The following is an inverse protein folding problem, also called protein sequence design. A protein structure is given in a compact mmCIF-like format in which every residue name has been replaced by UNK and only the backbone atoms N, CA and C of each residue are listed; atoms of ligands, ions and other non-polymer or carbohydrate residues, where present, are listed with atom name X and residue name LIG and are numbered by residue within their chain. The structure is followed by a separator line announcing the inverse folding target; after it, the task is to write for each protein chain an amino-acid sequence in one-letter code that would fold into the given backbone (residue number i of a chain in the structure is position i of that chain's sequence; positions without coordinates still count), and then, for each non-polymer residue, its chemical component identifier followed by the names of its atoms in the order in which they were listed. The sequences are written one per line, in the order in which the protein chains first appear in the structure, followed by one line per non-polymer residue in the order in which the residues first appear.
data_IF_319254105178
#
_entry.id   IF_319254105178
#
_cell.length_a   1.000
_cell.length_b   1.000
_cell.length_c   1.000
_cell.angle_alpha   90.00
_cell.angle_beta   90.00
_cell.angle_gamma   90.00
#
_symmetry.space_group_name_H-M   'P 1'
#
loop_
_entity.id
_entity.type
_entity.pdbx_description
1 polymer ?
#
# COMPACT_ATOMS: atom_id res chain seq x y z
N UNK A 1 -13.39 -14.16 -10.50
CA UNK A 1 -12.28 -14.94 -9.67
C UNK A 1 -12.34 -13.28 -9.28
N UNK A 2 -11.86 -13.36 -7.05
CA UNK A 2 -11.72 -11.91 -6.87
C UNK A 2 -10.49 -11.93 -7.26
N UNK A 3 -10.12 -10.75 -7.68
CA UNK A 3 -8.80 -10.11 -7.86
C UNK A 3 -7.58 -10.41 -6.92
N UNK A 4 -6.37 -10.21 -7.15
CA UNK A 4 -5.06 -10.31 -6.54
C UNK A 4 -4.65 -8.68 -6.14
N UNK A 5 -4.62 -8.45 -4.45
CA UNK A 5 -4.00 -7.29 -3.74
C UNK A 5 -3.13 -7.51 -3.69
N UNK A 6 -1.78 -6.43 -3.95
CA UNK A 6 -0.46 -6.53 -3.60
C UNK A 6 -0.88 -5.14 -2.09
N UNK A 7 -0.26 -5.79 -1.00
CA UNK A 7 0.19 -4.81 0.04
C UNK A 7 1.46 -4.68 -0.17
N UNK A 8 1.72 -2.99 -0.09
CA UNK A 8 3.13 -2.29 0.38
C UNK A 8 2.92 -1.90 2.08
N UNK A 9 3.60 -2.51 3.35
CA UNK A 9 3.65 -1.96 4.33
C UNK A 9 4.79 -1.48 4.38
N UNK A 10 4.47 0.10 5.12
CA UNK A 10 5.50 0.48 5.44
C UNK A 10 5.97 1.02 6.65
N UNK A 11 6.60 1.13 7.36
CA UNK A 11 7.36 1.04 9.11
C UNK A 11 6.24 2.65 9.74
N UNK A 12 6.13 2.53 10.63
CA UNK A 12 4.99 3.80 11.36
C UNK A 12 5.53 4.52 11.74
N UNK A 13 6.89 4.42 12.01
CA UNK A 13 8.12 5.81 12.85
C UNK A 13 8.40 6.55 12.25
N UNK A 14 8.66 7.85 12.93
CA UNK A 14 8.66 8.99 12.34
C UNK A 14 9.81 9.02 11.55
N UNK A 15 11.30 8.26 11.99
CA UNK A 15 12.66 8.70 10.69
C UNK A 15 12.30 7.53 9.39
N UNK A 16 11.28 7.10 8.69
CA UNK A 16 11.08 6.57 7.87
C UNK A 16 9.62 7.62 6.99
N UNK A 17 9.86 8.49 7.16
CA UNK A 17 8.98 9.30 6.08
C UNK A 17 9.15 9.15 4.39
N UNK A 18 10.48 9.24 4.09
CA UNK A 18 10.38 8.90 3.05
C UNK A 18 9.93 7.69 2.47
N UNK A 19 10.33 6.69 3.22
CA UNK A 19 9.73 5.63 2.89
C UNK A 19 7.73 5.25 2.32
N UNK A 20 7.20 6.18 3.58
CA UNK A 20 5.75 6.61 3.58
C UNK A 20 5.52 7.18 2.47
N UNK A 21 6.59 8.47 1.64
CA UNK A 21 6.33 9.31 0.77
C UNK A 21 6.29 8.13 -0.31
N UNK A 22 7.20 7.68 -0.59
CA UNK A 22 7.37 6.61 -1.65
C UNK A 22 6.45 5.40 -1.69
N UNK A 23 5.99 5.32 -0.97
CA UNK A 23 4.94 3.78 -0.64
C UNK A 23 3.64 4.65 -1.47
N UNK A 24 3.33 5.94 -1.43
CA UNK A 24 2.42 6.40 -1.44
C UNK A 24 2.21 6.96 -3.07
N UNK A 25 3.33 7.52 -3.51
CA UNK A 25 3.62 7.62 -4.82
C UNK A 25 3.25 6.17 -5.75
N UNK A 26 3.68 4.89 -5.09
CA UNK A 26 3.57 3.58 -5.90
C UNK A 26 2.74 3.09 -5.72
N UNK A 27 1.43 3.27 -4.87
CA UNK A 27 0.56 2.56 -4.73
C UNK A 27 -0.97 3.07 -5.68
N UNK A 28 -2.26 2.37 -5.57
CA UNK A 28 -2.85 2.84 -6.26
C UNK A 28 -3.68 3.62 -5.30
N UNK A 29 -3.67 2.68 -4.19
CA UNK A 29 -4.82 2.90 -3.03
C UNK A 29 -3.84 3.22 -1.79
N UNK A 30 -4.28 3.97 -0.42
CA UNK A 30 -3.75 4.16 0.65
C UNK A 30 -4.62 3.55 1.60
N UNK A 31 -4.11 2.73 2.71
CA UNK A 31 -5.05 2.06 3.91
C UNK A 31 -4.72 3.03 4.75
N UNK A 32 -4.75 3.80 5.81
CA UNK A 32 -4.67 4.38 6.71
C UNK A 32 -5.14 4.04 8.09
N UNK A 33 -4.06 3.05 8.59
CA UNK A 33 -4.50 2.25 10.08
C UNK A 33 -4.27 3.66 11.41
N UNK A 34 -5.54 3.46 11.74
CA UNK A 34 -5.71 4.02 12.86
C UNK A 34 -5.94 3.91 13.98
N UNK A 35 -5.17 3.61 15.04
CA UNK A 35 -5.63 2.61 16.71
C UNK A 35 -7.00 3.77 17.21
N UNK A 36 -8.13 2.50 18.09
CA UNK A 36 -9.36 3.75 18.61
C UNK A 36 -8.39 4.39 19.78
N UNK A 37 -7.47 3.66 20.49
CA UNK A 37 -6.87 4.08 21.78
C UNK A 37 -5.90 5.11 21.74
N UNK A 38 -5.11 5.08 20.94
CA UNK A 38 -4.11 5.98 20.30
C UNK A 38 -4.53 7.43 19.50
N UNK A 39 -5.70 7.35 18.53
CA UNK A 39 -6.46 8.29 17.82
C UNK A 39 -5.36 8.98 16.80
N UNK A 40 -5.57 10.07 16.23
CA UNK A 40 -4.43 10.73 15.55
C UNK A 40 -3.58 10.79 15.80
N UNK A 41 -2.05 10.51 15.66
CA UNK A 41 -1.15 10.82 15.89
C UNK A 41 0.10 11.40 14.87
N UNK A 42 1.00 12.44 14.98
CA UNK A 42 1.85 12.73 14.39
C UNK A 42 1.95 12.14 12.58
N UNK A 43 2.74 11.05 13.20
CA UNK A 43 2.58 9.97 11.92
C UNK A 43 0.88 9.62 11.13
N UNK A 44 0.19 9.81 11.83
CA UNK A 44 -1.30 9.80 11.16
C UNK A 44 -1.15 10.83 10.26
N UNK A 45 -1.08 12.44 10.34
CA UNK A 45 -0.81 13.33 9.72
C UNK A 45 0.00 13.51 8.39
N UNK A 46 0.90 12.85 8.62
CA UNK A 46 2.11 12.59 7.68
C UNK A 46 1.67 11.79 6.58
N UNK A 47 1.16 10.89 7.03
CA UNK A 47 0.54 9.87 6.05
C UNK A 47 -0.48 10.13 5.51
N UNK A 48 -1.48 11.20 5.34
CA UNK A 48 -2.41 12.01 5.31
C UNK A 48 -1.66 12.87 4.36
N UNK A 49 -1.17 13.30 4.74
CA UNK A 49 -0.22 14.44 3.80
C UNK A 49 0.38 14.12 2.46
N UNK A 50 1.00 12.68 2.97
CA UNK A 50 1.72 12.14 1.79
C UNK A 50 1.07 11.61 0.91
N UNK A 51 -0.57 10.96 1.18
CA UNK A 51 -1.68 10.52 0.38
C UNK A 51 -2.27 11.83 -0.87
N UNK A 52 -2.36 12.52 0.12
CA UNK A 52 -3.00 13.81 -0.04
C UNK A 52 -2.09 14.43 -1.33
N UNK A 53 -0.69 14.42 -0.96
CA UNK A 53 0.50 14.64 -2.16
C UNK A 53 0.30 14.34 -3.21
N UNK A 54 0.39 12.76 -3.06
CA UNK A 54 0.67 11.83 -4.01
C UNK A 54 -0.74 11.75 -4.88
N UNK A 55 -1.92 12.31 -4.80
CA UNK A 55 -3.23 12.20 -5.06
C UNK A 55 -3.84 10.92 -5.49
N UNK A 56 -3.69 10.34 -3.97
CA UNK A 56 -4.38 8.46 -4.06
C UNK A 56 -5.30 8.88 -3.16
N UNK A 57 -6.05 7.94 -3.35
CA UNK A 57 -7.57 7.57 -2.92
C UNK A 57 -7.03 7.09 -1.23
N UNK A 58 -7.73 7.32 -0.15
CA UNK A 58 -7.35 6.95 1.18
C UNK A 58 -8.66 5.94 1.81
N UNK A 59 -8.36 4.84 2.32
CA UNK A 59 -9.47 3.85 3.12
C UNK A 59 -8.88 4.32 4.23
N UNK A 60 -9.55 4.63 5.22
CA UNK A 60 -9.24 4.35 6.53
C UNK A 60 -10.04 3.17 7.26
N UNK A 61 -8.82 2.93 8.05
CA UNK A 61 -9.10 1.33 8.52
C UNK A 61 -8.73 1.97 10.17
N UNK A 62 -10.02 1.60 11.18
CA UNK A 62 -10.16 1.92 12.23
C UNK A 62 -10.29 0.98 13.10
N UNK A 63 -8.66 0.96 14.09
CA UNK A 63 -8.08 -0.47 14.35
C UNK A 63 -8.35 -0.41 15.78
N UNK A 64 -7.95 -1.89 16.69
CA UNK A 64 -8.18 -2.18 18.09
C UNK A 64 -9.72 -1.94 18.59
N UNK A 65 -11.04 -2.19 17.58
CA UNK A 65 -12.33 -1.89 17.88
C UNK A 65 -12.51 -2.92 19.44
N UNK A 66 -11.65 -3.94 19.64
CA UNK A 66 -12.43 -4.91 20.51
C UNK A 66 -11.80 -4.80 21.52
N UNK A 67 -11.23 -3.44 21.78
CA UNK A 67 -11.34 -2.87 23.08
C UNK A 67 -12.20 -2.58 24.09
N UNK A 68 -12.70 -2.85 25.15
CA UNK A 68 -13.68 -2.28 26.41
C UNK A 68 -13.89 -0.75 25.97
N UNK A 69 -13.11 -0.35 26.08
CA UNK A 69 -13.23 1.49 25.95
C UNK A 69 -12.93 2.30 23.96
N UNK A 70 -12.78 1.19 23.43
CA UNK A 70 -12.83 1.70 21.95
C UNK A 70 -13.82 2.93 21.49
N UNK A 71 -13.37 4.21 21.43
CA UNK A 71 -14.61 5.07 20.64
C UNK A 71 -13.54 5.58 19.41
N UNK A 72 -14.47 4.56 18.37
CA UNK A 72 -14.19 5.08 16.97
C UNK A 72 -15.00 6.27 16.47
N UNK A 73 -15.94 7.25 17.29
CA UNK A 73 -16.62 8.84 16.60
C UNK A 73 -15.68 9.60 16.96
N UNK A 74 -14.94 9.30 18.19
CA UNK A 74 -13.69 10.15 18.53
C UNK A 74 -12.29 10.12 17.43
N UNK A 75 -12.23 9.08 16.89
CA UNK A 75 -11.14 9.06 15.90
C UNK A 75 -11.59 9.88 14.55
N UNK A 76 -12.89 9.28 14.49
CA UNK A 76 -13.72 10.18 12.88
C UNK A 76 -13.55 11.43 13.10
N UNK A 77 -14.17 12.13 14.66
CA UNK A 77 -14.00 13.92 14.65
C UNK A 77 -12.53 13.99 14.37
N UNK A 78 -11.32 13.18 14.78
CA UNK A 78 -10.33 13.97 15.06
C UNK A 78 -9.55 13.68 13.35
N UNK A 79 -10.15 13.09 12.43
CA UNK A 79 -9.77 12.80 10.99
C UNK A 79 -10.39 13.89 10.17
N UNK A 80 -11.79 14.26 10.49
CA UNK A 80 -12.34 15.43 10.26
C UNK A 80 -11.74 16.75 10.43
N UNK A 81 -11.10 17.15 11.54
CA UNK A 81 -10.09 18.25 11.94
C UNK A 81 -8.81 18.17 10.24
N UNK A 82 -8.35 16.99 10.20
CA UNK A 82 -7.47 17.15 9.03
C UNK A 82 -8.01 16.94 7.56
N UNK A 83 -9.34 17.35 7.46
CA UNK A 83 -9.82 17.17 5.96
C UNK A 83 -10.05 16.11 5.59
N UNK A 84 -9.96 14.39 6.22
CA UNK A 84 -10.48 13.39 5.81
C UNK A 84 -12.15 13.15 6.18
N UNK A 85 -12.66 13.77 5.37
CA UNK A 85 -14.00 13.35 5.27
C UNK A 85 -14.66 11.65 5.00
N UNK A 86 -15.32 11.32 5.68
CA UNK A 86 -16.28 10.01 5.30
C UNK A 86 -17.20 10.51 4.29
N UNK A 87 -17.87 9.17 2.98
CA UNK A 87 -18.13 9.36 2.29
C UNK A 87 -19.85 9.91 2.76
N UNK A 88 -20.44 8.93 4.11
CA UNK A 88 -21.60 9.83 4.32
C UNK A 88 -21.90 10.99 5.03
N UNK A 89 -20.78 11.52 4.78
CA UNK A 89 -21.08 13.20 5.12
C UNK A 89 -20.27 14.19 3.82
N UNK A 90 -20.17 13.62 2.98
CA UNK A 90 -19.88 13.70 1.82
C UNK A 90 -18.83 13.63 1.41
N UNK A 91 -17.54 13.08 1.73
CA UNK A 91 -16.22 13.12 1.76
C UNK A 91 -15.94 11.51 0.53
N UNK A 92 -14.95 11.84 0.77
CA UNK A 92 -14.42 10.59 -0.99
C UNK A 92 -13.73 9.51 0.16
N UNK A 93 -13.50 9.21 1.29
CA UNK A 93 -12.74 8.37 1.83
C UNK A 93 -13.30 7.31 2.70
N UNK A 94 -13.42 5.94 2.27
CA UNK A 94 -14.36 4.89 3.27
C UNK A 94 -13.36 4.52 4.15
N UNK A 95 -14.64 4.62 5.74
CA UNK A 95 -14.25 4.42 7.07
C UNK A 95 -14.31 2.69 7.41
N UNK A 96 -13.68 2.49 7.63
CA UNK A 96 -13.99 0.62 8.14
C UNK A 96 -13.79 0.51 9.41
N UNK A 97 -14.33 -0.36 10.37
CA UNK A 97 -14.27 -0.72 11.86
C UNK A 97 -13.43 -1.62 11.78
N UNK A 98 -12.34 -2.36 12.06
CA UNK A 98 -11.37 -3.52 11.91
C UNK A 98 -10.92 -3.94 13.78
N UNK A 99 -10.28 -5.16 14.25
CA UNK A 99 -9.92 -5.64 14.78
C UNK A 99 -8.83 -6.38 14.21
N UNK A 100 -7.05 -5.92 13.91
CA UNK A 100 -6.59 -7.17 13.18
C UNK A 100 -6.36 -8.43 14.35
N UNK A 101 -6.94 -8.00 15.69
CA UNK A 101 -6.38 -9.09 16.52
C UNK A 101 -7.49 -10.54 16.38
N UNK A 102 -8.59 -9.62 16.15
CA UNK A 102 -10.17 -10.83 16.01
C UNK A 102 -10.03 -11.09 14.87
N UNK A 103 -9.75 -10.61 13.58
CA UNK A 103 -10.11 -10.74 12.15
C UNK A 103 -11.59 -9.95 12.41
N UNK A 104 -12.16 -8.96 12.67
CA UNK A 104 -13.20 -8.63 12.81
C UNK A 104 -13.06 -7.23 11.60
N UNK A 105 -13.93 -7.35 11.03
CA UNK A 105 -14.07 -5.97 10.12
C UNK A 105 -12.97 -5.96 8.63
N UNK A 106 -11.80 -7.32 8.52
CA UNK A 106 -11.08 -7.22 7.44
C UNK A 106 -11.71 -7.78 6.06
N UNK A 107 -12.62 -8.27 6.02
CA UNK A 107 -13.45 -9.18 4.93
C UNK A 107 -14.00 -7.33 4.29
N UNK A 108 -14.43 -6.68 5.05
CA UNK A 108 -14.87 -5.65 5.17
C UNK A 108 -14.02 -4.54 4.62
N UNK A 109 -13.07 -4.49 4.90
CA UNK A 109 -11.85 -3.53 4.31
C UNK A 109 -11.26 -3.99 3.02
N UNK A 110 -11.14 -5.40 2.58
CA UNK A 110 -10.60 -6.30 1.45
C UNK A 110 -12.00 -5.71 0.56
N UNK A 111 -13.25 -5.62 0.70
CA UNK A 111 -13.76 -5.44 0.14
C UNK A 111 -14.16 -3.72 -0.72
N UNK A 112 -13.79 -2.83 0.67
CA UNK A 112 -13.77 -1.45 0.30
C UNK A 112 -12.25 -1.08 -0.36
N UNK A 113 -11.42 -2.11 -0.72
CA UNK A 113 -10.13 -1.75 -1.00
C UNK A 113 -10.49 -2.53 -2.91
N UNK A 114 -11.27 -3.95 -2.71
CA UNK A 114 -11.73 -3.83 -4.06
C UNK A 114 -12.63 -2.94 -4.87
N UNK A 115 -13.25 -2.38 -3.87
CA UNK A 115 -14.47 -1.51 -4.83
C UNK A 115 -13.78 -0.21 -5.12
N UNK A 116 -12.92 0.23 -4.33
CA UNK A 116 -12.10 1.44 -4.87
C UNK A 116 -11.60 1.25 -5.92
N UNK A 117 -10.81 0.18 -6.37
CA UNK A 117 -10.03 -0.19 -7.06
C UNK A 117 -11.16 -0.41 -8.48
N UNK A 118 -11.93 -0.39 -8.61
CA UNK A 118 -12.86 -0.94 -9.51
C UNK A 118 -13.50 0.86 -9.78
N UNK A 119 -13.77 1.56 -8.98
CA UNK A 119 -14.07 2.97 -9.19
C UNK A 119 -12.89 3.86 -9.63
N UNK A 120 -11.83 3.62 -9.39
CA UNK A 120 -10.66 3.82 -10.45
C UNK A 120 -10.58 3.31 -11.51
N UNK A 121 -10.77 2.20 -11.78
CA UNK A 121 -10.79 1.73 -13.17
C UNK A 121 -9.36 0.88 -13.29
N UNK A 122 -8.88 0.44 -12.84
CA UNK A 122 -7.25 0.10 -12.74
C UNK A 122 -7.20 -0.95 -13.72
N UNK A 123 -6.42 -0.63 -14.17
CA UNK A 123 -5.95 -1.33 -15.63
C UNK A 123 -4.41 -1.48 -16.29
N UNK A 124 -3.93 -2.40 -16.85
CA UNK A 124 -2.61 -2.20 -16.81
C UNK A 124 -2.42 -3.63 -17.95
N UNK A 125 -1.35 -2.90 -19.01
CA UNK A 125 -1.29 -3.92 -20.31
C UNK A 125 0.23 -4.61 -20.04
N UNK A 126 -0.44 -6.03 -20.03
CA UNK A 126 0.09 -7.53 -19.73
C UNK A 126 1.63 -7.35 -21.07
N UNK A 127 1.09 -7.19 -22.30
CA UNK A 127 1.57 -7.80 -23.48
C UNK A 127 2.86 -6.83 -23.57
N UNK A 128 3.49 -5.72 -22.81
CA UNK A 128 4.39 -4.78 -23.24
C UNK A 128 5.71 -5.33 -22.23
N UNK A 129 7.14 -4.56 -22.51
CA UNK A 129 7.65 -4.22 -21.81
C UNK A 129 7.41 -3.84 -20.49
N UNK A 130 7.80 -4.64 -18.72
CA UNK A 130 7.89 -3.84 -17.84
C UNK A 130 8.11 -2.96 -17.34
N UNK A 131 7.48 -2.20 -16.40
CA UNK A 131 7.47 -0.75 -16.32
C UNK A 131 7.16 -0.88 -14.58
N UNK A 132 8.03 -0.58 -13.64
CA UNK A 132 7.69 -0.84 -11.98
C UNK A 132 8.62 0.28 -11.34
N UNK A 133 8.09 -0.12 -9.85
CA UNK A 133 8.92 0.96 -9.06
C UNK A 133 10.01 -0.01 -8.07
N UNK A 134 11.41 0.11 -8.20
CA UNK A 134 12.30 -0.53 -7.16
C UNK A 134 11.59 0.20 -5.61
N UNK A 135 11.56 -0.88 -4.76
CA UNK A 135 10.70 -0.89 -3.56
C UNK A 135 12.10 -0.84 -2.15
N UNK A 136 13.06 -1.69 -2.80
CA UNK A 136 14.31 -1.93 -1.94
C UNK A 136 15.40 -3.13 -2.90
N UNK A 137 16.77 -2.27 -2.62
CA UNK A 137 17.83 -2.74 -3.34
C UNK A 137 18.65 -3.10 -2.23
N UNK A 138 19.74 -4.41 -2.37
CA UNK A 138 20.46 -4.49 -1.10
C UNK A 138 21.86 -5.35 -1.52
N UNK A 139 22.76 -5.97 -1.61
CA UNK A 139 23.55 -6.19 -1.57
C UNK A 139 23.67 -7.73 -0.63
N UNK A 140 23.02 -8.99 -1.37
CA UNK A 140 23.39 -9.81 -0.82
C UNK A 140 24.68 -10.89 -1.11
N UNK A 141 25.27 -11.04 0.06
CA UNK A 141 26.64 -11.54 0.43
C UNK A 141 26.53 -13.42 -0.72
N UNK A 142 25.14 -13.96 -0.84
CA UNK A 142 25.60 -14.84 -1.84
C UNK A 142 25.54 -14.83 -3.17
N UNK A 143 24.39 -13.63 -3.25
CA UNK A 143 23.65 -13.57 -4.49
C UNK A 143 24.11 -12.10 -5.74
N UNK A 144 24.94 -11.36 -4.79
CA UNK A 144 25.02 -10.44 -5.24
C UNK A 144 23.95 -9.42 -5.26
N UNK A 145 23.36 -8.52 -5.97
CA UNK A 145 22.69 -7.27 -6.17
C UNK A 145 21.46 -7.88 -6.18
N UNK A 146 20.24 -7.71 -5.30
CA UNK A 146 18.91 -7.93 -5.13
C UNK A 146 18.09 -6.74 -5.15
N UNK A 147 17.48 -7.33 -5.95
CA UNK A 147 16.21 -5.68 -6.01
C UNK A 147 15.09 -6.29 -5.68
N UNK A 148 14.15 -5.80 -4.91
CA UNK A 148 12.67 -6.30 -4.89
C UNK A 148 11.98 -4.92 -5.84
N UNK A 149 11.26 -5.40 -6.44
CA UNK A 149 10.69 -4.89 -8.11
C UNK A 149 8.56 -5.00 -7.80
N UNK A 150 7.94 -3.87 -7.77
CA UNK A 150 7.01 -3.68 -8.35
C UNK A 150 6.87 -3.39 -8.93
N UNK A 151 6.43 -4.64 -10.05
CA UNK A 151 5.72 -4.41 -11.30
C UNK A 151 4.69 -3.86 -11.42
N UNK A 152 4.40 -2.56 -11.72
CA UNK A 152 2.99 -2.19 -12.41
C UNK A 152 2.38 -2.29 -13.68
N UNK A 153 3.07 -2.29 -14.76
CA UNK A 153 2.60 -2.81 -16.24
C UNK A 153 3.44 -3.33 -16.48
N UNK A 154 2.79 -4.73 -17.87
CA UNK A 154 4.01 -5.08 -18.71
C UNK A 154 4.75 -6.58 -18.14
N UNK A 155 4.73 -7.26 -18.93
CA UNK A 155 5.97 -8.47 -18.06
C UNK A 155 7.23 -8.47 -17.95
N UNK A 156 7.51 -8.86 -16.81
CA UNK A 156 9.20 -8.79 -17.19
C UNK A 156 9.43 -10.68 -17.09
N UNK A 157 10.90 -10.77 -17.74
CA UNK A 157 11.03 -12.25 -17.98
C UNK A 157 12.33 -12.45 -17.50
N UNK A 158 12.86 -13.58 -17.30
CA UNK A 158 14.20 -14.17 -17.31
C UNK A 158 14.70 -13.94 -17.64
N UNK A 159 15.97 -13.41 -17.50
CA UNK A 159 16.94 -12.70 -19.08
C UNK A 159 17.09 -11.52 -19.11
N UNK A 160 16.13 -11.03 -18.83
CA UNK A 160 15.84 -9.66 -19.49
C UNK A 160 16.64 -8.57 -18.96
N UNK A 161 17.24 -7.29 -20.11
CA UNK A 161 17.54 -6.37 -18.84
C UNK A 161 17.02 -5.26 -18.39
N UNK A 162 17.14 -5.25 -17.21
CA UNK A 162 16.47 -3.86 -15.87
C UNK A 162 17.60 -2.50 -16.22
N UNK A 163 16.35 -1.54 -16.64
CA UNK A 163 17.31 -0.34 -16.44
C UNK A 163 16.65 0.31 -15.09
N UNK A 164 17.28 0.86 -14.36
CA UNK A 164 16.73 1.20 -13.10
C UNK A 164 17.38 2.64 -12.54
N UNK A 165 17.19 3.59 -13.14
CA UNK A 165 17.74 4.93 -13.24
C UNK A 165 18.93 4.83 -13.97
N UNK A 166 20.34 5.04 -13.63
CA UNK A 166 21.18 5.37 -14.20
C UNK A 166 22.02 3.75 -14.22
N UNK A 167 21.79 3.03 -13.64
CA UNK A 167 22.12 1.30 -13.63
C UNK A 167 21.57 0.81 -14.35
N UNK A 168 21.82 -0.56 -15.06
CA UNK A 168 21.34 -1.72 -16.02
C UNK A 168 21.61 -2.88 -15.96
N UNK A 169 21.18 -4.06 -15.61
CA UNK A 169 21.70 -5.21 -15.63
C UNK A 169 20.68 -6.30 -15.93
N UNK A 170 21.28 -7.56 -16.20
CA UNK A 170 20.45 -8.19 -16.87
C UNK A 170 20.54 -9.42 -15.98
N UNK A 171 18.31 -10.06 -15.85
CA UNK A 171 18.07 -10.42 -14.83
C UNK A 171 18.48 -11.72 -14.93
N UNK A 172 18.89 -12.55 -13.63
CA UNK A 172 19.54 -13.99 -13.70
C UNK A 172 19.14 -15.18 -12.58
N UNK A 173 17.89 -14.33 -11.41
CA UNK A 173 16.83 -14.91 -11.51
C UNK A 173 15.84 -14.21 -10.68
N UNK A 174 14.98 -14.99 -10.97
CA UNK A 174 13.40 -13.85 -9.60
C UNK A 174 12.67 -14.91 -9.02
N UNK A 175 11.90 -14.24 -7.87
CA UNK A 175 11.48 -14.88 -6.97
C UNK A 175 10.38 -14.28 -6.47
N UNK A 176 9.58 -14.74 -6.33
CA UNK A 176 8.18 -14.20 -6.03
C UNK A 176 8.34 -13.77 -4.66
N UNK A 177 7.20 -13.68 -3.96
CA UNK A 177 6.81 -13.02 -2.52
C UNK A 177 7.25 -14.07 -1.06
N UNK A 178 6.88 -15.18 -1.42
CA UNK A 178 7.28 -16.14 -0.96
C UNK A 178 8.29 -16.98 -0.95
N UNK A 179 9.41 -16.24 -2.26
CA UNK A 179 10.91 -16.77 -2.23
C UNK A 179 10.91 -18.13 -2.94
N UNK A 180 9.94 -17.97 -3.91
CA UNK A 180 9.81 -19.26 -4.92
C UNK A 180 10.42 -18.48 -6.45
N UNK A 181 10.86 -19.65 -7.03
CA UNK A 181 11.66 -18.92 -8.03
C UNK A 181 10.43 -19.10 -9.33
N UNK A 182 10.68 -18.12 -10.18
CA UNK A 182 9.44 -18.04 -10.93
C UNK A 182 10.47 -17.61 -13.04
N UNK A 183 9.68 -17.62 -13.28
CA UNK A 183 10.34 -17.01 -14.97
C UNK A 183 9.85 -16.04 -15.60
N UNK A 184 8.71 -15.38 -15.07
CA UNK A 184 8.30 -14.33 -15.41
C UNK A 184 7.06 -13.80 -14.28
N UNK A 185 7.38 -11.97 -14.18
CA UNK A 185 6.28 -11.33 -13.41
C UNK A 185 5.72 -10.47 -14.33
N UNK A 186 4.26 -10.15 -13.77
CA UNK A 186 2.90 -9.20 -14.42
C UNK A 186 2.79 -8.50 -13.41
#
# INVERSE_FOLDING_TARGET
SKGMITFLDTPGHEAFSAMRARGAKATDIVILVVAVDDGVMPQTIEAINHSKAAGVPLIVAINKIDKPDSNSEKVRGELLGHEVIPEELGGDSMFIEVSAQTGQGIDSLLDAVLLQAEVLELKAPINTPAKGIIVEGRLDKGRGPVTTLLVQSGTINMSDTLLAGNASGKIRAMLDENGKNIKQAT
#
